data_IF_431772487267
#
_entry.id   IF_431772487267
#
_cell.length_a   1.000
_cell.length_b   1.000
_cell.length_c   1.000
_cell.angle_alpha   90.00
_cell.angle_beta   90.00
_cell.angle_gamma   90.00
#
_symmetry.space_group_name_H-M   'P 1'
#
loop_
_entity.id
_entity.type
_entity.pdbx_description
1 polymer ?
#
# COMPACT_ATOMS: atom_id res chain seq x y z
N UNK A 1 -35.06 -12.91 -22.39
CA UNK A 1 -34.35 -11.55 -22.70
C UNK A 1 -33.17 -11.81 -23.90
N UNK A 2 -33.33 -11.17 -24.58
CA UNK A 2 -32.18 -11.30 -25.66
C UNK A 2 -30.85 -11.60 -25.09
N UNK A 3 -30.46 -10.52 -24.14
CA UNK A 3 -29.09 -10.57 -23.26
C UNK A 3 -28.81 -11.88 -22.66
N UNK A 4 -30.02 -12.30 -21.81
CA UNK A 4 -29.84 -13.29 -21.04
C UNK A 4 -30.01 -14.66 -21.75
N UNK A 5 -30.39 -14.72 -23.19
CA UNK A 5 -30.38 -15.60 -23.72
C UNK A 5 -28.69 -16.21 -24.85
N UNK A 6 -28.30 -14.55 -24.82
CA UNK A 6 -26.85 -15.15 -25.44
C UNK A 6 -26.29 -14.99 -24.45
N UNK A 7 -26.09 -15.14 -22.98
CA UNK A 7 -24.95 -15.33 -22.45
C UNK A 7 -24.61 -16.32 -21.72
N UNK A 8 -25.88 -17.28 -22.12
CA UNK A 8 -26.50 -18.99 -22.17
C UNK A 8 -25.70 -19.45 -23.31
N UNK A 9 -25.77 -18.99 -24.19
CA UNK A 9 -25.19 -19.67 -25.27
C UNK A 9 -23.81 -19.24 -25.36
N UNK A 10 -23.46 -18.03 -24.93
CA UNK A 10 -22.11 -18.21 -24.61
C UNK A 10 -21.20 -19.40 -23.15
N UNK A 11 -22.01 -19.78 -22.60
CA UNK A 11 -21.66 -20.80 -21.61
C UNK A 11 -21.71 -20.07 -20.26
N UNK A 12 -21.73 -18.71 -20.56
CA UNK A 12 -21.36 -17.38 -19.20
C UNK A 12 -23.14 -17.85 -18.17
N UNK A 13 -23.26 -18.74 -17.58
CA UNK A 13 -24.56 -19.13 -16.39
C UNK A 13 -24.89 -17.96 -15.60
N UNK A 14 -23.50 -17.64 -14.83
CA UNK A 14 -24.15 -16.44 -13.85
C UNK A 14 -24.60 -15.45 -14.42
N UNK A 15 -23.02 -15.01 -15.29
CA UNK A 15 -23.81 -13.52 -16.01
C UNK A 15 -25.21 -13.42 -16.78
N UNK A 16 -25.94 -14.91 -16.88
CA UNK A 16 -27.12 -14.84 -17.19
C UNK A 16 -28.12 -14.57 -15.87
N UNK A 17 -27.50 -15.60 -15.10
CA UNK A 17 -28.35 -15.46 -13.69
C UNK A 17 -28.41 -13.90 -13.26
N UNK A 18 -27.47 -13.40 -12.60
CA UNK A 18 -27.44 -12.15 -12.57
C UNK A 18 -28.05 -10.82 -13.18
N UNK A 19 -28.35 -11.18 -14.73
CA UNK A 19 -29.57 -10.16 -16.29
C UNK A 19 -30.42 -10.76 -15.85
N UNK A 20 -31.05 -11.78 -15.19
CA UNK A 20 -32.70 -12.46 -14.99
C UNK A 20 -32.68 -11.38 -13.52
N UNK A 21 -31.96 -12.06 -12.44
CA UNK A 21 -32.36 -11.23 -11.24
C UNK A 21 -32.68 -9.57 -11.65
N UNK A 22 -31.54 -8.92 -11.90
CA UNK A 22 -31.63 -7.39 -12.52
C UNK A 22 -32.71 -7.07 -13.24
N UNK A 23 -33.13 -7.80 -13.48
CA UNK A 23 -34.77 -7.55 -14.14
C UNK A 23 -35.77 -8.26 -13.90
N UNK A 24 -36.14 -8.59 -12.79
CA UNK A 24 -36.89 -9.80 -12.12
C UNK A 24 -37.11 -8.70 -10.74
N UNK A 25 -36.53 -8.06 -10.64
CA UNK A 25 -35.80 -6.66 -8.75
C UNK A 25 -36.02 -5.73 -9.64
N UNK A 26 -36.49 -4.66 -8.73
CA UNK A 26 -36.35 -3.03 -9.12
C UNK A 26 -34.78 -2.55 -9.28
N UNK A 27 -35.10 -1.92 -10.24
CA UNK A 27 -34.15 -0.53 -10.84
C UNK A 27 -32.81 -0.48 -9.91
N UNK A 28 -33.67 -0.48 -8.35
CA UNK A 28 -32.70 -0.07 -7.12
C UNK A 28 -31.67 -1.33 -6.83
N UNK A 29 -32.00 -2.22 -6.89
CA UNK A 29 -31.10 -3.11 -6.14
C UNK A 29 -30.07 -3.27 -7.56
N UNK A 30 -29.86 -2.59 -9.06
CA UNK A 30 -29.13 -2.79 -9.77
C UNK A 30 -27.76 -1.69 -9.65
N UNK A 31 -29.15 -0.93 -8.92
CA UNK A 31 -27.83 0.41 -8.62
C UNK A 31 -26.64 0.21 -6.84
N UNK A 32 -27.67 -0.25 -6.15
CA UNK A 32 -26.70 -1.16 -5.24
C UNK A 32 -25.93 -1.81 -5.08
N UNK A 33 -26.38 -3.31 -6.05
CA UNK A 33 -25.17 -4.10 -6.90
C UNK A 33 -23.94 -3.29 -7.54
N UNK A 34 -24.35 -2.37 -8.30
CA UNK A 34 -23.23 -1.24 -8.88
C UNK A 34 -22.28 -0.94 -7.89
N UNK A 35 -22.73 0.19 -7.04
CA UNK A 35 -22.24 0.49 -5.82
C UNK A 35 -21.39 -0.04 -5.19
N UNK A 36 -21.73 -1.48 -4.83
CA UNK A 36 -20.75 -2.26 -4.12
C UNK A 36 -20.43 -2.91 -4.92
N UNK A 37 -19.94 -3.33 -6.28
CA UNK A 37 -19.10 -3.71 -6.89
C UNK A 37 -18.46 -2.83 -7.26
N UNK A 38 -18.23 -1.28 -7.34
CA UNK A 38 -17.18 0.13 -7.36
C UNK A 38 -16.36 -0.29 -5.61
N UNK A 39 -17.13 -0.60 -5.23
CA UNK A 39 -16.56 -0.39 -3.54
C UNK A 39 -16.02 -1.32 -3.52
N UNK A 40 -15.63 -2.88 -3.91
CA UNK A 40 -14.93 -3.68 -3.76
C UNK A 40 -14.03 -3.95 -4.92
N UNK A 41 -14.15 -3.15 -6.13
CA UNK A 41 -13.12 -3.50 -7.74
C UNK A 41 -12.73 -2.53 -7.42
N UNK A 42 -11.93 -1.38 -6.38
CA UNK A 42 -10.78 -0.75 -6.13
C UNK A 42 -10.47 -1.02 -4.63
N UNK A 43 -9.92 -2.45 -4.39
CA UNK A 43 -8.52 -2.23 -3.71
C UNK A 43 -7.79 -0.82 -3.52
N UNK A 44 -7.91 -0.19 -2.89
CA UNK A 44 -7.31 0.98 -2.05
C UNK A 44 -6.28 0.78 -2.25
N UNK A 45 -5.25 0.82 -2.76
CA UNK A 45 -3.70 0.54 -2.93
C UNK A 45 -2.85 1.76 -1.72
N UNK A 46 -3.11 0.86 -0.77
CA UNK A 46 -2.73 1.48 0.42
C UNK A 46 -0.92 1.68 0.29
N UNK A 47 -0.77 3.06 -0.07
CA UNK A 47 1.18 3.18 0.28
C UNK A 47 1.71 2.85 1.54
N UNK A 48 2.57 2.34 1.63
CA UNK A 48 3.12 1.29 2.88
C UNK A 48 3.43 2.72 3.46
N UNK A 49 3.05 2.59 4.51
CA UNK A 49 3.77 3.59 6.01
C UNK A 49 5.02 3.97 5.90
N UNK A 50 5.82 5.23 6.08
CA UNK A 50 7.15 5.30 6.33
C UNK A 50 8.04 3.98 7.13
N UNK A 51 7.23 3.41 8.10
CA UNK A 51 7.94 2.69 8.80
C UNK A 51 8.44 1.45 8.61
N UNK A 52 7.25 1.01 8.13
CA UNK A 52 7.16 -0.15 6.98
C UNK A 52 8.38 -0.34 5.92
N UNK A 53 8.13 0.87 5.52
CA UNK A 53 9.48 1.02 4.78
C UNK A 53 10.97 1.09 4.87
N UNK A 54 10.77 1.56 5.87
CA UNK A 54 12.17 2.08 6.78
C UNK A 54 12.74 0.10 7.01
N UNK A 55 11.60 -0.50 7.75
CA UNK A 55 11.73 -1.67 7.86
C UNK A 55 11.78 -2.64 6.92
N UNK A 56 11.70 -2.34 5.95
CA UNK A 56 11.97 -3.57 4.41
C UNK A 56 13.31 -3.08 3.97
N UNK A 57 13.80 -1.72 3.54
CA UNK A 57 14.99 -1.04 3.56
C UNK A 57 16.11 -1.75 4.78
N UNK A 58 15.66 -1.90 6.12
CA UNK A 58 16.55 -2.46 6.57
C UNK A 58 16.50 -3.94 6.30
N UNK A 59 15.40 -4.82 6.38
CA UNK A 59 15.37 -6.35 6.40
C UNK A 59 15.94 -6.83 4.73
N UNK A 60 15.71 -6.20 4.21
CA UNK A 60 16.20 -6.25 2.41
C UNK A 60 17.77 -5.78 2.09
N UNK A 61 18.43 -5.29 3.19
CA UNK A 61 19.53 -4.16 2.88
C UNK A 61 19.79 -3.34 1.48
N UNK A 62 18.32 -2.97 1.18
CA UNK A 62 18.07 -1.61 0.29
C UNK A 62 19.30 -0.75 0.70
N UNK A 63 20.16 0.29 -0.32
CA UNK A 63 20.79 1.28 -0.27
C UNK A 63 19.89 2.28 -0.79
N UNK A 64 20.27 3.42 -0.35
CA UNK A 64 19.34 4.98 -0.67
C UNK A 64 19.09 4.90 -2.15
N UNK A 65 19.69 4.32 -3.25
CA UNK A 65 19.77 4.67 -4.50
C UNK A 65 18.98 3.42 -4.87
N UNK A 66 19.30 2.25 -4.54
CA UNK A 66 18.23 1.28 -5.00
C UNK A 66 17.12 1.18 -4.58
N UNK A 67 16.31 2.13 -3.86
CA UNK A 67 15.22 2.29 -3.32
C UNK A 67 14.44 3.76 -4.22
N UNK A 68 15.46 4.44 -4.44
CA UNK A 68 15.15 5.63 -5.42
C UNK A 68 14.84 5.25 -6.99
N UNK A 69 15.28 4.33 -7.30
CA UNK A 69 15.45 3.59 -8.50
C UNK A 69 14.41 2.90 -8.47
N UNK A 70 13.96 2.15 -7.57
CA UNK A 70 12.72 1.41 -7.08
C UNK A 70 11.52 2.20 -7.61
N UNK A 71 11.77 2.95 -7.09
CA UNK A 71 10.61 4.21 -6.59
C UNK A 71 10.25 4.77 -7.75
N UNK A 72 11.09 5.66 -8.68
CA UNK A 72 10.69 5.94 -9.60
C UNK A 72 10.80 5.08 -10.87
N UNK A 73 10.55 3.83 -10.54
CA UNK A 73 9.85 2.60 -11.89
C UNK A 73 8.73 2.33 -11.67
N UNK A 74 8.45 2.07 -10.26
CA UNK A 74 7.04 2.27 -9.66
C UNK A 74 6.23 3.35 -10.02
N UNK A 75 6.67 4.47 -9.66
CA UNK A 75 5.56 5.50 -10.16
C UNK A 75 5.27 6.03 -11.52
N UNK A 76 6.01 5.24 -12.33
CA UNK A 76 5.66 5.56 -13.48
C UNK A 76 4.53 4.51 -13.76
N UNK A 77 3.99 3.61 -13.23
CA UNK A 77 2.79 2.88 -12.92
C UNK A 77 1.42 3.21 -12.44
N UNK A 78 2.23 3.08 -10.93
CA UNK A 78 1.54 3.71 -10.18
C UNK A 78 1.71 5.18 -9.50
N UNK A 79 1.33 6.20 -9.41
CA UNK A 79 1.72 7.58 -9.19
C UNK A 79 1.92 7.13 -7.36
N UNK A 80 2.79 7.68 -6.63
CA UNK A 80 2.87 7.87 -5.68
C UNK A 80 2.88 6.29 -4.82
N UNK A 81 3.09 5.40 -5.35
CA UNK A 81 3.12 3.86 -4.35
C UNK A 81 3.93 3.57 -3.25
N UNK A 82 5.18 4.38 -3.46
CA UNK A 82 5.78 4.20 -2.12
C UNK A 82 6.43 5.92 -1.98
N UNK A 83 6.53 5.92 -0.13
CA UNK A 83 6.98 7.40 0.28
C UNK A 83 7.89 8.29 -0.51
N UNK A 84 8.28 9.55 -0.23
CA UNK A 84 9.43 10.01 -0.72
C UNK A 84 10.37 9.81 0.47
N UNK A 85 11.98 9.64 -0.07
CA UNK A 85 12.44 8.88 0.56
C UNK A 85 12.83 10.33 2.13
N UNK A 86 12.68 11.37 1.65
CA UNK A 86 12.50 12.80 2.70
C UNK A 86 11.93 11.86 4.53
N UNK A 87 10.55 11.43 3.70
CA UNK A 87 10.09 10.69 4.87
C UNK A 87 10.63 10.04 5.59
N UNK A 88 10.74 8.84 5.03
CA UNK A 88 11.54 7.80 5.43
C UNK A 88 13.06 8.24 6.20
N UNK A 89 13.47 9.06 5.58
CA UNK A 89 14.90 9.94 6.51
C UNK A 89 14.22 10.74 7.87
N UNK A 90 13.26 11.29 8.43
CA UNK A 90 13.00 11.89 9.28
C UNK A 90 12.68 10.61 10.13
N UNK A 91 11.58 9.46 9.91
CA UNK A 91 11.74 8.34 10.53
C UNK A 91 12.81 7.89 11.07
N UNK A 92 13.74 7.77 10.09
CA UNK A 92 15.55 7.14 10.84
C UNK A 92 15.65 7.96 11.67
N UNK A 93 15.49 9.72 11.92
CA UNK A 93 15.91 10.24 12.54
C UNK A 93 15.30 10.30 14.04
N UNK A 94 13.98 9.64 14.07
CA UNK A 94 13.54 9.32 15.41
C UNK A 94 13.68 7.63 16.35
N UNK A 95 14.66 7.13 15.14
CA UNK A 95 15.37 5.91 15.72
C UNK A 95 16.73 6.34 16.26
N UNK A 96 17.05 7.36 16.30
CA UNK A 96 18.84 7.90 16.38
C UNK A 96 18.36 8.34 18.05
N UNK A 97 19.29 7.74 18.25
CA UNK A 97 19.46 8.59 20.23
C UNK A 97 20.45 10.28 20.01
N UNK A 98 19.66 10.92 20.63
CA UNK A 98 20.13 12.38 20.63
C UNK A 98 21.39 12.69 21.27
N UNK A 99 22.41 11.77 22.18
CA UNK A 99 23.32 11.97 22.80
C UNK A 99 24.54 11.43 22.12
N UNK A 100 24.79 11.10 20.41
CA UNK A 100 25.29 10.70 20.06
C UNK A 100 26.72 11.04 19.45
N UNK A 101 28.55 11.10 20.46
CA UNK A 101 29.44 11.67 19.65
C UNK A 101 30.01 10.66 18.74
N UNK A 102 30.61 11.53 17.95
CA UNK A 102 31.22 10.02 16.83
C UNK A 102 32.62 11.04 16.20
N UNK A 103 34.09 10.59 16.78
CA UNK A 103 35.15 10.46 16.33
C UNK A 103 35.16 9.99 14.76
N UNK A 104 36.48 10.06 14.96
CA UNK A 104 37.12 9.62 13.79
C UNK A 104 37.79 7.61 14.11
N UNK A 105 38.23 7.79 15.56
CA UNK A 105 38.21 6.43 15.97
C UNK A 105 37.83 5.86 16.94
N UNK A 106 36.57 6.77 17.39
CA UNK A 106 35.29 5.61 18.18
C UNK A 106 34.01 6.79 18.39
N UNK A 107 33.01 6.23 19.11
CA UNK A 107 31.75 6.44 18.93
C UNK A 107 31.13 6.14 19.99
N UNK A 108 30.83 6.99 20.96
CA UNK A 108 30.35 6.88 22.29
C UNK A 108 28.86 7.74 22.52
N UNK A 109 27.86 7.23 22.85
CA UNK A 109 26.73 7.19 23.42
C UNK A 109 26.18 6.87 24.50
N UNK A 110 25.74 8.31 25.46
CA UNK A 110 25.15 7.52 27.01
C UNK A 110 24.26 6.89 27.06
N UNK A 111 24.25 5.98 27.97
CA UNK A 111 23.67 5.12 28.56
C UNK A 111 21.61 5.24 28.53
N UNK A 112 22.10 6.63 29.48
CA UNK A 112 20.33 6.88 29.70
C UNK A 112 19.61 7.00 28.50
N UNK A 113 20.50 7.81 27.11
CA UNK A 113 19.58 8.09 25.63
C UNK A 113 19.16 6.70 25.35
N UNK A 114 20.15 5.69 25.01
CA UNK A 114 19.35 4.68 24.55
C UNK A 114 18.23 3.84 25.27
N UNK A 115 18.32 4.13 27.03
CA UNK A 115 17.44 3.34 27.34
C UNK A 115 16.09 4.02 27.27
N UNK A 116 16.30 5.30 27.29
CA UNK A 116 15.18 6.10 27.17
C UNK A 116 14.33 5.99 25.86
N UNK A 117 15.26 6.01 24.97
CA UNK A 117 14.81 5.45 23.21
C UNK A 117 13.59 3.96 22.93
N UNK A 118 14.64 3.12 23.69
CA UNK A 118 14.10 1.78 23.75
C UNK A 118 13.00 1.20 24.58
N UNK A 119 12.56 1.78 25.96
CA UNK A 119 11.74 2.17 27.44
C UNK A 119 9.98 2.27 26.64
N UNK A 120 10.27 3.18 25.74
CA UNK A 120 8.98 4.47 25.47
C UNK A 120 7.73 3.53 25.11
#
# INVERSE_FOLDING_TARGET
MAAEVQLLREGKRDSAAIVKELCDFSPRRGTTTKKTRKRFSSPKQSCPSEDQVLALMVDSNLSTHQYKVMRQQTNKIHKNMYPAYHKIKAEKQLCYPSDVNVAETFAEVKLQSLINLTIM
#
